data_IF_586461935269
#
_entry.id   IF_586461935269
#
_cell.length_a   1.000
_cell.length_b   1.000
_cell.length_c   1.000
_cell.angle_alpha   90.00
_cell.angle_beta   90.00
_cell.angle_gamma   90.00
#
_symmetry.space_group_name_H-M   'P 1'
#
loop_
_entity.id
_entity.type
_entity.pdbx_description
1 polymer ?
#
# COMPACT_ATOMS: atom_id res chain seq x y z
N UNK A 1 -5.12 16.58 -22.83
CA UNK A 1 -4.13 16.00 -23.22
C UNK A 1 -5.06 15.48 -24.31
N UNK A 2 -4.93 15.35 -25.61
CA UNK A 2 -6.06 14.98 -26.85
C UNK A 2 -5.86 13.08 -26.79
N UNK A 3 -6.50 12.86 -26.87
CA UNK A 3 -6.46 11.28 -26.78
C UNK A 3 -7.40 10.58 -28.47
N UNK A 4 -6.63 10.09 -29.58
CA UNK A 4 -7.42 10.22 -30.47
C UNK A 4 -8.36 8.48 -30.79
N UNK A 5 -9.42 9.01 -31.01
CA UNK A 5 -10.11 7.92 -31.32
C UNK A 5 -9.73 6.07 -31.46
N UNK A 6 -10.17 5.68 -30.93
CA UNK A 6 -9.93 3.74 -31.16
C UNK A 6 -9.61 3.64 -32.67
N UNK A 7 -9.13 2.84 -33.00
CA UNK A 7 -8.78 2.28 -34.62
C UNK A 7 -10.33 1.63 -34.71
N UNK A 8 -10.42 1.34 -36.54
CA UNK A 8 -11.78 0.79 -36.78
C UNK A 8 -11.21 -0.58 -36.52
N UNK A 9 -9.87 -1.21 -36.82
CA UNK A 9 -10.01 -2.00 -36.89
C UNK A 9 -10.00 -2.82 -35.29
N UNK A 10 -11.06 -4.11 -35.26
CA UNK A 10 -10.64 -4.74 -33.73
C UNK A 10 -10.12 -5.25 -32.88
N UNK A 11 -8.39 -5.17 -33.28
CA UNK A 11 -7.55 -6.09 -33.22
C UNK A 11 -6.54 -4.50 -32.94
N UNK A 12 -6.58 -3.81 -33.32
CA UNK A 12 -5.91 -2.56 -33.22
C UNK A 12 -7.17 -2.05 -32.30
N UNK A 13 -8.44 -1.93 -32.07
CA UNK A 13 -8.71 -1.61 -31.18
C UNK A 13 -8.41 -2.14 -29.53
N UNK A 14 -8.35 -3.70 -29.58
CA UNK A 14 -7.79 -4.25 -28.10
C UNK A 14 -6.67 -3.85 -27.88
N UNK A 15 -5.41 -3.52 -28.82
CA UNK A 15 -4.05 -3.35 -28.68
C UNK A 15 -4.21 -2.13 -27.75
N UNK A 16 -4.93 -0.81 -28.12
CA UNK A 16 -5.28 0.22 -27.71
C UNK A 16 -6.12 0.02 -26.44
N UNK A 17 -6.78 -0.51 -25.94
CA UNK A 17 -6.93 -0.59 -24.95
C UNK A 17 -6.52 -1.64 -24.02
N UNK A 18 -5.99 -2.50 -24.00
CA UNK A 18 -4.70 -2.98 -23.08
C UNK A 18 -3.59 -1.74 -22.77
N UNK A 19 -3.55 -0.86 -24.09
CA UNK A 19 -1.95 -0.12 -23.27
C UNK A 19 -3.05 0.81 -22.52
N UNK A 20 -4.09 0.86 -22.29
CA UNK A 20 -4.47 2.53 -21.63
C UNK A 20 -4.59 1.73 -20.20
N UNK A 21 -5.06 0.17 -19.94
CA UNK A 21 -5.22 -0.47 -18.93
C UNK A 21 -3.89 -0.27 -18.14
N UNK A 22 -2.42 -0.77 -19.07
CA UNK A 22 -1.19 -0.75 -18.74
C UNK A 22 -0.53 0.58 -17.78
N UNK A 23 -1.03 1.77 -18.92
CA UNK A 23 -0.87 3.23 -18.03
C UNK A 23 -1.15 3.14 -16.36
N UNK A 24 -3.11 2.50 -16.37
CA UNK A 24 -3.26 3.09 -15.30
C UNK A 24 -2.76 1.93 -13.46
N UNK A 25 -2.32 0.68 -13.84
CA UNK A 25 -1.83 0.28 -13.45
C UNK A 25 -0.57 0.42 -12.81
N UNK A 26 0.20 0.99 -13.68
CA UNK A 26 1.70 1.84 -13.47
C UNK A 26 1.91 2.45 -12.31
N UNK A 27 0.77 3.43 -11.88
CA UNK A 27 0.47 4.16 -10.76
C UNK A 27 0.21 3.46 -9.88
N UNK A 28 -0.32 2.50 -9.41
CA UNK A 28 -0.68 1.70 -8.36
C UNK A 28 0.60 0.73 -8.23
N UNK A 29 1.13 1.27 -7.36
CA UNK A 29 2.53 0.59 -6.71
C UNK A 29 1.80 -0.39 -5.35
N UNK A 30 2.29 -1.72 -4.99
CA UNK A 30 2.12 -2.87 -4.21
C UNK A 30 2.80 -3.93 -3.55
N UNK A 31 2.75 -4.40 -2.18
CA UNK A 31 3.91 -5.10 -1.71
C UNK A 31 2.73 -5.32 -0.32
N UNK A 32 3.30 -6.65 -0.16
CA UNK A 32 3.14 -7.28 1.09
C UNK A 32 4.45 -8.48 1.86
N UNK A 33 3.85 -8.55 2.86
CA UNK A 33 5.20 -9.17 3.97
C UNK A 33 4.09 -9.71 5.20
N UNK A 34 4.89 -10.86 5.56
CA UNK A 34 4.13 -11.16 7.00
C UNK A 34 4.89 -10.47 8.64
N UNK A 35 3.61 -10.04 9.24
CA UNK A 35 4.04 -9.43 10.21
C UNK A 35 3.44 -10.22 11.71
N UNK A 36 4.34 -10.30 12.38
CA UNK A 36 3.93 -11.33 13.97
C UNK A 36 4.42 -9.93 14.57
N UNK A 37 3.03 -8.80 14.86
CA UNK A 37 3.26 -8.53 15.55
C UNK A 37 3.61 -8.53 16.97
N UNK A 38 5.10 -7.78 18.06
CA UNK A 38 5.13 -8.01 19.40
C UNK A 38 3.67 -7.40 20.07
N UNK A 39 3.36 -7.89 21.74
CA UNK A 39 2.35 -7.04 22.43
C UNK A 39 2.98 -5.89 22.15
N UNK A 40 2.08 -5.14 21.95
CA UNK A 40 1.99 -3.27 21.94
C UNK A 40 1.23 -2.98 23.53
N UNK A 41 2.45 -2.14 24.51
CA UNK A 41 1.38 -1.87 25.51
C UNK A 41 0.77 -0.16 25.06
N UNK A 42 -0.22 -0.08 25.88
CA UNK A 42 -0.98 0.82 25.89
C UNK A 42 0.32 2.29 25.61
N UNK A 43 -0.05 3.34 24.71
CA UNK A 43 0.61 4.30 24.47
C UNK A 43 2.01 4.04 23.75
N UNK A 44 1.67 2.65 23.42
CA UNK A 44 3.19 2.52 22.27
C UNK A 44 2.88 1.89 21.49
N UNK A 45 3.79 1.70 20.35
CA UNK A 45 3.80 1.39 18.79
C UNK A 45 4.75 0.79 18.26
N UNK A 46 4.49 -0.12 17.13
CA UNK A 46 5.44 -1.01 16.38
C UNK A 46 5.50 -0.88 15.19
N UNK A 47 6.82 -1.05 14.37
CA UNK A 47 6.43 -0.59 13.27
C UNK A 47 7.36 -1.75 12.18
N UNK A 48 7.12 -2.31 11.10
CA UNK A 48 7.14 -2.77 10.04
C UNK A 48 8.07 -2.21 8.76
N UNK A 49 8.80 -2.60 8.22
CA UNK A 49 9.00 -1.76 7.04
C UNK A 49 8.96 -2.86 5.73
N UNK A 50 7.97 -2.71 4.63
CA UNK A 50 7.45 -3.17 3.51
C UNK A 50 8.27 -3.19 2.36
N UNK A 51 8.69 -3.65 1.39
CA UNK A 51 9.26 -3.51 0.42
C UNK A 51 7.97 -3.67 -0.91
N UNK A 52 8.47 -2.40 -1.49
CA UNK A 52 7.22 -1.69 -2.43
C UNK A 52 7.81 -1.09 -3.88
N UNK A 53 8.61 -1.65 -4.92
CA UNK A 53 9.45 -1.66 -5.92
C UNK A 53 8.87 -0.32 -6.25
N UNK A 54 9.41 0.97 -6.53
CA UNK A 54 9.16 1.94 -7.04
C UNK A 54 8.66 3.02 -6.39
N UNK A 55 8.35 2.72 -5.06
CA UNK A 55 7.89 3.93 -4.10
C UNK A 55 8.86 4.97 -3.50
N UNK A 56 8.03 6.08 -3.80
CA UNK A 56 8.85 7.48 -3.25
C UNK A 56 8.72 7.88 -2.29
N UNK A 57 9.84 9.02 -1.40
CA UNK A 57 9.02 9.78 -0.44
C UNK A 57 8.36 10.90 -0.85
N UNK A 58 6.94 10.50 -0.15
CA UNK A 58 5.78 11.84 -0.44
C UNK A 58 5.12 11.17 -1.37
N UNK A 59 4.89 10.17 -1.53
CA UNK A 59 3.61 9.29 -2.22
C UNK A 59 2.61 9.00 -1.06
N UNK A 60 1.78 8.57 -1.73
CA UNK A 60 0.60 7.99 -0.77
C UNK A 60 0.68 6.28 -0.44
N UNK A 61 0.45 6.13 1.04
CA UNK A 61 0.84 4.99 1.34
C UNK A 61 -0.36 4.60 1.87
N UNK A 62 -1.43 3.57 1.50
CA UNK A 62 -1.99 3.03 2.47
C UNK A 62 -1.59 1.29 3.13
N UNK A 63 -2.10 0.51 4.22
CA UNK A 63 -1.85 -1.10 4.81
C UNK A 63 -3.55 -1.20 5.41
N UNK A 64 -2.64 -2.13 4.78
CA UNK A 64 -3.82 -3.31 5.33
C UNK A 64 -3.86 -4.43 5.98
N UNK A 65 -4.32 -5.09 7.41
CA UNK A 65 -3.41 -6.27 7.94
C UNK A 65 -4.56 -7.10 7.95
N UNK A 66 -4.71 -8.65 7.28
CA UNK A 66 -4.87 -10.11 7.19
C UNK A 66 -6.16 -10.12 7.94
N UNK A 67 -6.26 -9.33 9.45
CA UNK A 67 -6.64 -9.70 10.45
C UNK A 67 -7.53 -8.35 10.93
N UNK A 68 -8.40 -8.45 11.85
CA UNK A 68 -8.98 -7.41 12.64
C UNK A 68 -7.76 -6.81 13.84
N UNK A 69 -7.44 -5.22 13.83
CA UNK A 69 -6.33 -4.54 14.47
C UNK A 69 -6.62 -4.26 15.71
N UNK A 70 -7.90 -5.10 16.35
CA UNK A 70 -8.78 -4.71 17.61
C UNK A 70 -8.04 -3.06 18.05
N UNK A 71 -8.43 -2.10 17.56
CA UNK A 71 -8.80 -1.15 17.82
C UNK A 71 -7.41 -0.05 17.73
N UNK A 72 -6.39 -0.91 17.64
CA UNK A 72 -5.08 0.18 17.34
C UNK A 72 -4.96 1.01 15.83
N UNK A 73 -4.48 1.74 15.58
CA UNK A 73 -4.00 2.33 14.83
C UNK A 73 -3.20 2.21 13.54
N UNK A 74 -3.60 1.74 12.35
CA UNK A 74 -2.26 1.23 11.18
C UNK A 74 -2.18 2.81 10.66
N UNK A 75 -1.16 2.70 10.36
CA UNK A 75 -0.41 3.53 9.27
C UNK A 75 0.56 3.54 8.73
N UNK A 76 0.51 4.08 7.52
CA UNK A 76 1.67 3.89 6.45
C UNK A 76 2.43 4.92 5.45
N UNK A 77 3.49 5.15 5.80
CA UNK A 77 4.16 6.40 5.16
C UNK A 77 5.82 5.58 3.84
N UNK A 78 6.27 5.90 2.41
CA UNK A 78 6.71 5.86 2.18
C UNK A 78 8.02 6.85 3.00
N UNK A 79 9.37 5.73 3.52
CA UNK A 79 10.11 6.34 4.48
C UNK A 79 11.63 6.68 3.37
N UNK A 80 11.75 5.58 1.86
CA UNK A 80 12.80 5.67 1.46
C UNK A 80 12.52 5.36 0.19
N UNK A 81 13.37 5.15 -0.66
CA UNK A 81 13.21 4.11 -1.97
C UNK A 81 12.74 3.16 -1.92
N UNK A 82 11.59 2.82 -2.44
CA UNK A 82 11.34 1.34 -2.31
C UNK A 82 10.80 0.53 -1.00
N UNK A 83 10.66 1.78 0.17
CA UNK A 83 10.83 0.83 1.55
C UNK A 83 9.51 2.16 2.12
N UNK A 84 8.51 1.12 2.15
CA UNK A 84 6.76 1.64 3.55
C UNK A 84 7.09 1.50 4.88
N UNK A 85 7.02 2.19 5.37
CA UNK A 85 7.33 1.94 6.93
C UNK A 85 5.43 2.09 7.19
N UNK A 86 5.07 0.93 7.92
CA UNK A 86 3.81 0.64 8.33
C UNK A 86 4.32 0.47 10.22
N UNK A 87 3.13 1.32 10.41
CA UNK A 87 3.09 1.59 12.31
C UNK A 87 1.73 1.01 12.66
N UNK A 88 1.58 0.35 14.02
CA UNK A 88 0.82 -0.16 14.53
C UNK A 88 0.95 0.95 16.11
N UNK A 89 -0.10 1.73 16.33
CA UNK A 89 0.01 2.47 17.67
C UNK A 89 -1.34 2.10 18.38
N UNK A 90 -1.04 2.03 19.95
CA UNK A 90 -1.87 1.63 20.93
C UNK A 90 -2.49 2.61 22.01
N UNK A 91 -3.56 3.04 21.26
CA UNK A 91 -3.88 3.75 22.53
C UNK A 91 -5.54 3.61 23.29
N UNK A 92 -6.11 2.48 23.16
CA UNK A 92 -6.79 1.60 23.45
C UNK A 92 -6.95 1.19 25.16
N UNK A 93 -5.72 1.86 25.99
CA UNK A 93 -5.74 1.51 27.79
C UNK A 93 -5.31 0.19 28.42
N UNK A 94 -4.94 -0.39 27.24
CA UNK A 94 -4.53 -2.10 27.71
C UNK A 94 -4.06 -2.61 26.44
N UNK A 95 -2.68 -3.35 26.90
CA UNK A 95 -1.93 -4.09 26.14
C UNK A 95 -3.16 -4.73 24.90
N UNK A 96 -2.29 -4.90 23.57
CA UNK A 96 -2.79 -5.86 22.43
C UNK A 96 -1.43 -6.32 21.99
N UNK A 97 -1.99 -8.07 21.99
CA UNK A 97 -1.17 -8.71 21.13
C UNK A 97 -1.84 -9.26 19.75
N UNK A 98 -1.74 -8.66 18.75
CA UNK A 98 -2.16 -9.24 16.89
C UNK A 98 -1.58 -10.87 17.08
N UNK A 99 -2.32 -11.51 16.54
CA UNK A 99 -1.91 -13.07 15.74
C UNK A 99 -0.86 -12.67 14.55
N UNK A 100 0.20 -13.51 14.11
CA UNK A 100 0.68 -13.46 13.06
C UNK A 100 -0.32 -13.03 11.84
N UNK A 101 -0.19 -11.77 10.95
CA UNK A 101 -0.90 -11.76 9.89
C UNK A 101 -0.09 -11.34 8.60
N UNK A 102 -0.81 -11.16 7.68
CA UNK A 102 -0.33 -10.07 6.46
C UNK A 102 -0.29 -9.21 6.57
N UNK A 103 0.22 -8.12 6.54
CA UNK A 103 0.03 -6.69 5.96
C UNK A 103 0.35 -6.57 4.46
N UNK A 104 -0.84 -5.84 3.43
CA UNK A 104 -0.63 -5.50 2.47
C UNK A 104 -0.61 -3.87 2.55
N UNK A 105 0.01 -3.76 1.87
CA UNK A 105 0.45 -2.19 1.11
C UNK A 105 0.27 -2.08 -0.09
N UNK A 106 -0.17 -0.32 -0.11
CA UNK A 106 -0.55 0.34 -1.61
C UNK A 106 -0.35 1.49 -1.66
N UNK A 107 1.02 2.09 -2.61
CA UNK A 107 1.80 3.07 -2.78
C UNK A 107 0.80 4.12 -3.83
N UNK A 108 0.17 4.90 -3.88
CA UNK A 108 -0.20 5.76 -4.88
C UNK A 108 0.69 6.78 -5.69
N UNK A 109 1.28 7.39 -6.90
CA UNK A 109 2.12 8.34 -6.94
C UNK A 109 1.45 9.91 -6.36
N UNK A 110 2.17 10.61 -6.08
CA UNK A 110 1.76 11.94 -5.48
C UNK A 110 2.12 13.11 -6.67
N UNK A 111 1.05 13.44 -7.48
CA UNK A 111 1.35 14.19 -8.90
C UNK A 111 1.06 15.66 -8.50
N UNK A 112 0.91 16.12 -7.05
CA UNK A 112 0.97 17.44 -7.12
C UNK A 112 2.29 17.35 -5.83
#
# INVERSE_FOLDING_TARGET
MFIEPPPRDEKKTYDWLLKLQERLIQDDLKGSDTWDAASIADGDEEAKDVTVTGAVVGDYAKASLSIDILDLVLDAQVTAADTVTCVLANNTGGAIDLASATVYVRVFRRTT
#
